data_IF_157617601086
#
_entry.id   IF_157617601086
#
_cell.length_a   1.000
_cell.length_b   1.000
_cell.length_c   1.000
_cell.angle_alpha   90.00
_cell.angle_beta   90.00
_cell.angle_gamma   90.00
#
_symmetry.space_group_name_H-M   'P 1'
#
loop_
_entity.id
_entity.type
_entity.pdbx_description
1 polymer ?
#
# COMPACT_ATOMS: atom_id res chain seq x y z
N UNK A 1 -4.46 13.51 19.02
CA UNK A 1 -3.97 12.41 19.27
C UNK A 1 -4.22 11.55 20.47
N UNK A 2 -4.09 10.46 20.71
CA UNK A 2 -4.51 9.38 21.71
C UNK A 2 -3.98 9.83 22.93
N UNK A 3 -2.74 10.42 23.15
CA UNK A 3 -2.08 10.57 24.66
C UNK A 3 -2.96 11.49 25.10
N UNK A 4 -3.27 12.66 24.22
CA UNK A 4 -3.99 13.95 24.89
C UNK A 4 -5.77 13.60 25.17
N UNK A 5 -5.97 12.37 24.51
CA UNK A 5 -7.69 11.45 24.89
C UNK A 5 -7.49 11.43 26.57
N UNK A 6 -6.60 10.41 26.26
CA UNK A 6 -5.90 9.74 27.52
C UNK A 6 -5.62 10.81 28.68
N UNK A 7 -4.68 11.80 28.70
CA UNK A 7 -4.58 12.64 29.49
C UNK A 7 -5.90 13.16 30.01
N UNK A 8 -7.02 13.63 29.01
CA UNK A 8 -7.96 14.41 29.21
C UNK A 8 -8.99 13.45 30.63
N UNK A 9 -9.33 11.64 29.73
CA UNK A 9 -10.30 11.51 29.98
C UNK A 9 -10.18 9.77 31.04
N UNK A 10 -8.96 9.53 31.14
CA UNK A 10 -8.56 8.29 31.52
C UNK A 10 -9.11 8.07 33.10
N UNK A 11 -9.49 8.78 33.86
CA UNK A 11 -10.31 9.09 34.98
C UNK A 11 -11.92 8.66 34.74
N UNK A 12 -12.23 9.31 33.67
CA UNK A 12 -13.85 9.05 33.63
C UNK A 12 -13.85 7.68 32.27
N UNK A 13 -14.45 6.33 32.84
CA UNK A 13 -14.05 5.22 31.63
C UNK A 13 -14.95 5.51 30.87
N UNK A 14 -16.43 5.73 30.91
CA UNK A 14 -17.24 5.77 29.63
C UNK A 14 -16.89 7.21 28.84
N UNK A 15 -16.59 8.15 29.68
CA UNK A 15 -16.23 9.18 27.96
C UNK A 15 -14.62 8.72 27.42
N UNK A 16 -13.65 8.26 28.61
CA UNK A 16 -12.57 7.84 27.52
C UNK A 16 -12.66 6.88 26.41
N UNK A 17 -13.75 5.54 26.98
CA UNK A 17 -14.42 4.82 25.86
C UNK A 17 -14.66 4.89 24.67
N UNK A 18 -15.45 6.04 24.35
CA UNK A 18 -15.97 6.83 23.45
C UNK A 18 -15.10 7.57 22.96
N UNK A 19 -14.42 8.23 23.77
CA UNK A 19 -13.60 9.34 22.65
C UNK A 19 -12.02 8.91 21.94
N UNK A 20 -11.60 7.65 23.06
CA UNK A 20 -11.09 6.56 22.15
C UNK A 20 -11.33 6.08 20.75
N UNK A 21 -12.28 5.34 20.94
CA UNK A 21 -12.57 4.68 19.91
C UNK A 21 -12.76 5.87 18.98
N UNK A 22 -13.58 7.09 19.01
CA UNK A 22 -13.74 8.05 17.87
C UNK A 22 -12.23 8.39 17.59
N UNK A 23 -11.10 8.50 18.28
CA UNK A 23 -9.83 8.77 17.78
C UNK A 23 -8.98 7.74 17.13
N UNK A 24 -9.59 6.41 17.29
CA UNK A 24 -9.65 5.64 16.86
C UNK A 24 -9.60 4.96 15.40
N UNK A 25 -11.07 5.35 15.12
CA UNK A 25 -11.67 5.33 13.75
C UNK A 25 -11.18 6.43 13.04
N UNK A 26 -10.80 7.44 13.71
CA UNK A 26 -10.13 8.72 13.05
C UNK A 26 -8.45 8.43 12.19
N UNK A 27 -7.81 8.18 12.96
CA UNK A 27 -6.46 7.82 13.05
C UNK A 27 -6.04 6.78 12.13
N UNK A 28 -6.96 5.60 12.85
CA UNK A 28 -6.40 4.15 12.26
C UNK A 28 -7.15 3.65 11.57
N UNK A 29 -8.28 4.28 10.98
CA UNK A 29 -9.66 3.68 10.15
C UNK A 29 -9.62 3.80 8.52
N UNK A 30 -8.99 4.79 8.32
CA UNK A 30 -8.41 4.74 7.15
C UNK A 30 -7.21 3.87 6.50
N UNK A 31 -6.12 3.57 7.52
CA UNK A 31 -5.19 2.32 7.01
C UNK A 31 -5.79 1.32 6.86
N UNK A 32 -6.94 1.17 8.01
CA UNK A 32 -8.16 -0.42 7.76
C UNK A 32 -7.92 -0.66 6.04
N UNK A 33 -9.64 0.45 6.10
CA UNK A 33 -9.70 0.51 4.78
C UNK A 33 -8.98 0.30 3.73
N UNK A 34 -7.88 0.98 3.75
CA UNK A 34 -7.04 1.00 2.36
C UNK A 34 -6.78 -0.49 2.10
N UNK A 35 -6.33 -1.17 3.70
CA UNK A 35 -5.40 -2.73 3.73
C UNK A 35 -6.37 -3.72 3.17
N UNK A 36 -7.86 -3.24 3.71
CA UNK A 36 -9.01 -4.15 3.03
C UNK A 36 -9.06 -3.68 1.43
N UNK A 37 -9.18 -3.07 0.83
CA UNK A 37 -8.88 -2.63 -0.48
C UNK A 37 -7.46 -3.44 -1.21
N UNK A 38 -6.09 -3.44 -0.50
CA UNK A 38 -5.15 -3.54 -1.22
C UNK A 38 -5.10 -5.30 -0.88
N UNK A 39 -5.77 -5.92 0.10
CA UNK A 39 -5.88 -7.64 0.79
C UNK A 39 -7.02 -8.37 -0.69
N UNK A 40 -7.93 -7.49 -0.89
CA UNK A 40 -9.20 -7.61 -1.69
C UNK A 40 -8.25 -7.90 -3.56
N UNK A 41 -7.64 -6.97 -3.73
CA UNK A 41 -6.79 -7.04 -4.85
C UNK A 41 -6.26 -8.34 -4.71
N UNK A 42 -5.15 -8.90 -3.76
CA UNK A 42 -4.16 -9.30 -4.07
C UNK A 42 -5.23 -10.90 -3.87
N UNK A 43 -6.41 -10.91 -3.12
CA UNK A 43 -7.17 -12.19 -2.91
C UNK A 43 -7.88 -12.65 -4.84
N UNK A 44 -8.20 -11.69 -5.17
CA UNK A 44 -8.48 -11.44 -6.45
C UNK A 44 -7.63 -12.64 -7.78
N UNK A 45 -6.22 -12.19 -7.71
CA UNK A 45 -5.00 -12.19 -8.31
C UNK A 45 -4.59 -13.78 -8.33
N UNK A 46 -4.19 -14.38 -6.76
CA UNK A 46 -4.09 -15.31 -6.05
C UNK A 46 -5.45 -16.20 -6.61
N UNK A 47 -6.43 -15.86 -6.51
CA UNK A 47 -8.02 -17.21 -6.85
C UNK A 47 -7.84 -17.48 -8.29
N UNK A 48 -7.36 -16.16 -9.38
CA UNK A 48 -7.31 -16.48 -10.66
C UNK A 48 -6.02 -16.80 -11.32
N UNK A 49 -4.69 -16.88 -10.40
CA UNK A 49 -3.84 -18.32 -10.78
C UNK A 49 -3.92 -19.55 -10.09
N UNK A 50 -4.85 -19.93 -8.80
CA UNK A 50 -5.30 -20.90 -8.64
C UNK A 50 -6.65 -21.59 -9.84
N UNK A 51 -7.19 -21.00 -10.20
CA UNK A 51 -7.96 -21.40 -11.36
C UNK A 51 -7.81 -21.55 -12.74
N UNK A 52 -6.63 -21.07 -13.12
CA UNK A 52 -5.84 -20.92 -13.91
C UNK A 52 -6.68 -19.57 -15.35
N UNK A 53 -6.93 -18.68 -14.30
CA UNK A 53 -7.98 -17.53 -15.00
C UNK A 53 -7.28 -16.58 -15.36
N UNK A 54 -7.33 -15.66 -15.92
CA UNK A 54 -7.00 -14.29 -16.82
C UNK A 54 -6.90 -13.61 -14.89
N UNK A 55 -5.47 -13.01 -14.61
CA UNK A 55 -5.33 -12.16 -13.76
C UNK A 55 -6.18 -10.97 -13.89
N UNK A 56 -6.43 -10.04 -12.73
CA UNK A 56 -6.71 -9.34 -12.60
C UNK A 56 -6.21 -7.97 -12.94
N UNK A 57 -5.95 -6.85 -13.94
CA UNK A 57 -4.96 -5.65 -13.90
C UNK A 57 -4.42 -5.26 -12.50
N UNK A 58 -3.10 -5.06 -12.15
CA UNK A 58 -2.77 -4.28 -11.10
C UNK A 58 -3.51 -3.37 -11.12
N UNK A 59 -3.10 -2.13 -9.89
CA UNK A 59 -3.71 -1.14 -9.44
C UNK A 59 -2.93 0.04 -10.60
N UNK A 60 -2.77 0.82 -11.59
CA UNK A 60 -1.81 1.73 -12.52
C UNK A 60 -1.12 2.53 -11.42
N UNK A 61 -1.32 3.19 -10.55
CA UNK A 61 -1.03 3.81 -9.35
C UNK A 61 0.01 3.37 -8.87
N UNK A 62 -0.35 2.43 -8.18
CA UNK A 62 0.63 1.11 -7.27
C UNK A 62 1.69 0.99 -7.74
N UNK A 63 1.59 0.22 -9.11
CA UNK A 63 2.66 -0.02 -9.98
C UNK A 63 3.78 1.02 -10.27
N UNK A 64 3.53 1.87 -10.97
CA UNK A 64 4.49 3.47 -11.25
C UNK A 64 4.93 3.95 -9.97
N UNK A 65 3.98 3.77 -9.02
CA UNK A 65 4.62 4.03 -7.75
C UNK A 65 5.95 3.16 -7.45
N UNK A 66 5.91 1.85 -7.22
CA UNK A 66 6.82 0.71 -6.98
C UNK A 66 7.96 0.93 -8.02
N UNK A 67 7.31 1.12 -8.99
CA UNK A 67 8.32 1.10 -10.80
C UNK A 67 9.80 2.14 -10.31
N UNK A 68 9.16 3.83 -9.81
CA UNK A 68 10.07 4.83 -9.63
C UNK A 68 10.50 4.75 -8.03
N UNK A 69 10.10 3.89 -7.38
CA UNK A 69 10.80 3.85 -5.82
C UNK A 69 12.01 2.94 -6.38
N UNK A 70 11.94 1.83 -7.38
CA UNK A 70 13.19 1.32 -8.08
C UNK A 70 14.33 2.34 -8.17
N UNK A 71 13.67 3.48 -8.54
CA UNK A 71 15.41 4.39 -9.30
C UNK A 71 15.04 5.68 -8.49
N UNK A 72 14.17 6.28 -7.60
CA UNK A 72 14.34 7.01 -6.87
C UNK A 72 14.09 7.07 -5.36
N UNK A 73 14.87 7.18 -4.81
CA UNK A 73 15.17 6.81 -3.07
C UNK A 73 14.19 8.25 -2.29
N UNK A 74 13.52 9.21 -2.57
CA UNK A 74 12.23 10.07 -1.90
C UNK A 74 11.39 9.15 -2.50
N UNK A 75 10.68 8.98 -3.82
CA UNK A 75 10.03 7.86 -3.69
C UNK A 75 9.75 6.43 -2.97
N UNK A 76 10.83 6.24 -2.89
CA UNK A 76 11.29 4.67 -2.32
C UNK A 76 10.65 5.25 -0.48
N UNK A 77 11.33 5.92 -0.03
CA UNK A 77 10.77 6.65 1.39
C UNK A 77 9.48 6.81 1.54
N UNK A 78 8.64 7.51 0.48
CA UNK A 78 7.32 7.14 0.98
C UNK A 78 6.80 5.93 0.87
N UNK A 79 6.87 4.85 -0.18
CA UNK A 79 6.63 3.53 -0.36
C UNK A 79 7.01 2.85 1.32
N UNK A 80 7.99 3.36 1.99
CA UNK A 80 8.16 2.95 3.33
C UNK A 80 7.42 3.23 4.56
N UNK A 81 7.04 4.36 4.76
CA UNK A 81 5.54 5.50 5.09
C UNK A 81 4.75 4.85 4.96
N UNK A 82 4.45 4.37 4.14
CA UNK A 82 2.94 3.70 3.55
C UNK A 82 2.75 2.56 4.36
N UNK A 83 4.00 1.65 3.82
CA UNK A 83 3.91 0.08 4.58
C UNK A 83 4.25 0.02 6.13
N UNK A 84 5.09 1.18 6.75
CA UNK A 84 4.90 0.96 7.59
C UNK A 84 3.60 2.01 8.93
N UNK A 85 2.48 2.29 7.57
CA UNK A 85 1.69 3.20 8.72
C UNK A 85 1.55 4.60 9.36
N UNK A 86 2.72 5.34 8.48
CA UNK A 86 2.59 6.36 8.97
C UNK A 86 1.93 7.39 8.04
N UNK A 87 2.05 7.37 6.64
CA UNK A 87 1.14 7.94 6.37
C UNK A 87 0.33 6.89 5.26
N UNK A 88 -1.00 7.82 4.67
CA UNK A 88 -1.62 7.28 3.80
C UNK A 88 -1.01 7.18 2.52
N UNK A 89 -1.22 5.97 1.57
CA UNK A 89 -0.87 5.77 0.26
C UNK A 89 -1.20 7.27 -0.52
N UNK A 90 -2.63 8.04 -0.62
CA UNK A 90 -3.14 9.01 -1.27
C UNK A 90 -2.34 10.34 -0.62
N UNK A 91 -1.97 10.22 0.43
CA UNK A 91 -1.07 11.62 0.94
C UNK A 91 0.37 11.32 0.86
N UNK A 92 0.95 10.51 0.28
CA UNK A 92 1.94 9.87 0.12
C UNK A 92 2.01 10.47 -1.29
N UNK A 93 1.02 9.60 -2.39
CA UNK A 93 1.32 9.81 -3.91
C UNK A 93 0.53 11.39 -4.43
N UNK A 94 -0.24 12.22 -3.20
CA UNK A 94 -0.83 13.39 -3.82
C UNK A 94 0.52 14.58 -3.24
N UNK A 95 1.94 14.63 -2.92
CA UNK A 95 3.13 15.06 -2.52
C UNK A 95 3.99 15.79 -4.15
N UNK A 96 3.93 16.91 -4.24
CA UNK A 96 4.14 17.52 -5.62
C UNK A 96 5.52 16.76 -6.32
N UNK A 97 6.61 16.18 -5.78
CA UNK A 97 7.56 15.72 -6.13
C UNK A 97 7.72 14.38 -6.63
N UNK A 98 6.37 13.96 -5.69
CA UNK A 98 5.91 12.11 -5.97
C UNK A 98 5.15 12.20 -7.33
N UNK A 99 4.23 12.77 -7.39
CA UNK A 99 3.18 13.48 -8.75
C UNK A 99 3.53 13.39 -9.65
N UNK A 100 4.71 14.60 -9.58
CA UNK A 100 6.01 14.41 -10.84
C UNK A 100 6.21 13.07 -11.51
N UNK A 101 7.15 12.40 -10.45
CA UNK A 101 7.48 11.45 -10.90
C UNK A 101 6.43 10.45 -11.07
N UNK A 102 5.48 10.47 -11.24
CA UNK A 102 3.99 9.06 -11.50
C UNK A 102 3.97 9.79 -12.85
N UNK A 103 3.89 11.30 -13.28
CA UNK A 103 3.43 11.72 -14.38
C UNK A 103 4.11 11.86 -15.52
N UNK A 104 5.90 11.69 -15.15
CA UNK A 104 7.22 11.43 -15.70
C UNK A 104 6.46 9.58 -16.71
N UNK A 105 6.23 8.65 -15.74
CA UNK A 105 5.88 7.37 -16.02
C UNK A 105 4.86 6.97 -16.52
N UNK A 106 3.83 8.37 -16.79
CA UNK A 106 2.33 8.03 -17.19
C UNK A 106 2.74 7.34 -18.95
N UNK A 107 1.85 6.31 -19.12
CA UNK A 107 2.10 5.87 -20.88
C UNK A 107 2.90 5.40 -20.57
N UNK A 108 4.30 4.86 -19.88
CA UNK A 108 5.17 4.14 -20.18
C UNK A 108 4.85 2.79 -20.04
N UNK A 109 4.90 1.37 -20.93
CA UNK A 109 5.33 0.10 -20.36
C UNK A 109 5.94 -0.35 -19.35
N UNK A 110 5.46 -0.39 -18.11
CA UNK A 110 5.79 -0.92 -16.90
C UNK A 110 7.01 -2.19 -17.47
N UNK A 111 8.28 -2.42 -17.05
CA UNK A 111 8.67 -3.53 -16.66
C UNK A 111 8.55 -4.69 -15.62
N UNK A 112 8.63 -5.72 -16.42
CA UNK A 112 8.18 -6.89 -15.92
C UNK A 112 8.63 -6.62 -14.76
N UNK A 113 8.12 -7.66 -13.87
CA UNK A 113 8.09 -7.65 -12.16
C UNK A 113 9.69 -8.75 -12.15
N UNK A 114 10.96 -8.24 -11.76
CA UNK A 114 11.55 -8.91 -11.99
C UNK A 114 12.31 -9.87 -10.51
N UNK A 115 11.00 -10.05 -9.85
CA UNK A 115 10.90 -10.60 -9.09
C UNK A 115 9.77 -11.66 -9.11
N UNK A 116 9.06 -11.29 -10.10
CA UNK A 116 8.58 -13.07 -10.73
C UNK A 116 9.12 -13.59 -11.45
N UNK A 117 9.30 -15.20 -10.59
CA UNK A 117 9.91 -16.01 -11.20
C UNK A 117 8.60 -16.90 -11.87
N UNK A 118 8.43 -16.80 -13.24
CA UNK A 118 7.07 -17.64 -13.64
C UNK A 118 7.70 -19.19 -13.84
N UNK A 119 7.40 -20.45 -13.94
CA UNK A 119 6.96 -21.17 -13.92
C UNK A 119 8.28 -21.79 -14.80
N UNK A 120 8.44 -21.50 -15.84
CA UNK A 120 9.71 -21.95 -17.02
C UNK A 120 11.11 -21.02 -16.39
N UNK A 121 10.88 -19.73 -16.04
CA UNK A 121 12.33 -19.24 -15.16
C UNK A 121 12.90 -20.41 -14.00
N UNK A 122 11.33 -20.36 -13.03
CA UNK A 122 11.64 -21.53 -11.77
C UNK A 122 12.32 -22.92 -12.26
N UNK A 123 11.90 -23.55 -13.08
CA UNK A 123 12.26 -24.96 -13.58
C UNK A 123 13.91 -24.86 -14.23
N UNK A 124 13.76 -23.74 -15.09
CA UNK A 124 15.26 -22.91 -15.35
C UNK A 124 16.25 -23.57 -14.19
N UNK A 125 15.76 -22.28 -13.40
CA UNK A 125 16.75 -22.49 -12.03
C UNK A 125 16.79 -23.91 -11.35
N UNK A 126 15.98 -24.40 -11.40
CA UNK A 126 15.99 -25.76 -10.57
C UNK A 126 16.88 -26.90 -11.76
N UNK A 127 17.11 -26.34 -12.64
CA UNK A 127 17.67 -27.68 -13.98
C UNK A 127 19.11 -27.24 -13.73
N UNK A 128 19.45 -25.98 -12.74
CA UNK A 128 21.18 -26.19 -13.10
C UNK A 128 21.84 -25.63 -14.42
#
# INVERSE_FOLDING_TARGET
MFRNVARRHINHPAEFSRKYDAETERQVGPFYRNQIAADRARIAEMNALAEGLPVPPPNPVMVRLLAAASEDADVFRGVIEIAMCVSLPQDVIARPHIAAKLAELDGRPLPPNANIVDRDRMASLLAG
#
